data_IF_845241579310
#
_entry.id   IF_845241579310
#
_cell.length_a   1.000
_cell.length_b   1.000
_cell.length_c   1.000
_cell.angle_alpha   90.00
_cell.angle_beta   90.00
_cell.angle_gamma   90.00
#
_symmetry.space_group_name_H-M   'P 1'
#
loop_
_entity.id
_entity.type
_entity.pdbx_description
1 polymer ?
#
# COMPACT_ATOMS: atom_id res chain seq x y z
N UNK A 1 -30.84 -34.34 -3.38
CA UNK A 1 -29.54 -34.54 -3.67
C UNK A 1 -28.60 -33.57 -4.23
N UNK A 2 -29.12 -33.20 -5.41
CA UNK A 2 -28.57 -31.70 -5.82
C UNK A 2 -27.84 -30.47 -5.69
N UNK A 3 -29.53 -30.39 -4.38
CA UNK A 3 -29.28 -29.03 -4.02
C UNK A 3 -28.43 -29.23 -2.69
N UNK A 4 -27.92 -30.36 -2.04
CA UNK A 4 -26.51 -30.25 -0.76
C UNK A 4 -26.14 -30.26 -1.27
N UNK A 5 -25.30 -30.87 -2.57
CA UNK A 5 -23.72 -30.66 -3.37
C UNK A 5 -23.84 -28.60 -3.92
N UNK A 6 -24.13 -28.13 -4.43
CA UNK A 6 -24.26 -26.66 -4.40
C UNK A 6 -24.45 -26.01 -2.54
N UNK A 7 -25.03 -26.40 -2.03
CA UNK A 7 -24.43 -25.97 -0.68
C UNK A 7 -23.25 -26.27 -0.39
N UNK A 8 -22.25 -26.97 -0.35
CA UNK A 8 -21.22 -27.48 0.05
C UNK A 8 -20.42 -27.39 -0.99
N UNK A 9 -20.28 -27.03 -2.36
CA UNK A 9 -19.52 -26.43 -3.28
C UNK A 9 -19.35 -24.40 -3.40
N UNK A 10 -20.95 -24.02 -2.64
CA UNK A 10 -21.28 -22.68 -1.99
C UNK A 10 -19.77 -22.33 -0.85
N UNK A 11 -20.39 -23.08 0.28
CA UNK A 11 -19.20 -22.88 1.24
C UNK A 11 -17.59 -23.34 1.21
N UNK A 12 -17.44 -24.16 0.19
CA UNK A 12 -16.32 -24.30 -0.13
C UNK A 12 -15.20 -23.37 -0.85
N UNK A 13 -16.43 -22.78 -1.74
CA UNK A 13 -15.65 -21.53 -2.47
C UNK A 13 -16.01 -20.34 -1.57
N UNK A 14 -16.83 -20.04 -0.65
CA UNK A 14 -16.67 -18.85 0.03
C UNK A 14 -15.30 -19.42 1.03
N UNK A 15 -15.17 -20.63 1.64
CA UNK A 15 -14.54 -20.61 2.28
C UNK A 15 -12.96 -20.77 1.55
N UNK A 16 -13.25 -21.34 0.26
CA UNK A 16 -11.26 -20.61 0.22
C UNK A 16 -11.56 -19.36 -0.79
N UNK A 17 -12.69 -18.77 -0.67
CA UNK A 17 -12.67 -17.05 -0.89
C UNK A 17 -12.33 -16.46 0.01
N UNK A 18 -12.80 -16.82 1.19
CA UNK A 18 -12.19 -16.07 2.77
C UNK A 18 -10.66 -16.76 3.09
N UNK A 19 -10.44 -17.82 2.54
CA UNK A 19 -8.88 -18.58 2.62
C UNK A 19 -8.25 -17.52 1.42
N UNK A 20 -8.51 -16.44 0.59
CA UNK A 20 -7.31 -15.54 0.45
C UNK A 20 -7.03 -14.82 1.41
N UNK A 21 -6.08 -15.71 1.26
CA UNK A 21 -4.59 -15.34 1.86
C UNK A 21 -4.29 -14.34 2.80
N UNK A 22 -4.99 -13.72 3.73
CA UNK A 22 -4.61 -12.61 4.73
C UNK A 22 -3.09 -13.46 5.39
N UNK A 23 -2.02 -12.85 4.68
CA UNK A 23 -0.56 -12.85 5.44
C UNK A 23 -0.61 -11.80 6.68
N UNK A 24 -0.11 -12.96 7.67
CA UNK A 24 -0.01 -12.12 9.11
C UNK A 24 1.12 -11.40 8.81
N UNK A 25 0.82 -9.87 9.66
CA UNK A 25 1.47 -9.06 9.30
C UNK A 25 2.67 -9.16 10.42
N UNK A 26 4.04 -8.91 10.12
CA UNK A 26 5.09 -8.95 11.07
C UNK A 26 5.83 -7.96 10.40
N UNK A 27 6.39 -7.45 12.05
CA UNK A 27 8.18 -6.69 12.00
C UNK A 27 9.15 -7.64 12.06
N UNK A 28 10.40 -6.94 11.54
CA UNK A 28 11.87 -7.74 11.87
C UNK A 28 12.49 -6.36 12.26
N UNK A 29 13.47 -6.70 13.41
CA UNK A 29 14.34 -5.05 13.80
C UNK A 29 15.60 -5.83 13.47
N UNK A 30 16.21 -5.26 12.57
CA UNK A 30 17.53 -5.31 11.42
C UNK A 30 18.74 -4.94 12.50
N UNK A 31 18.24 -3.92 12.78
CA UNK A 31 19.29 -2.51 13.76
C UNK A 31 18.49 -2.10 14.77
N UNK A 32 18.80 -2.48 16.21
CA UNK A 32 18.08 -1.81 16.89
C UNK A 32 18.93 -0.42 17.55
N UNK A 33 20.00 -0.72 18.19
CA UNK A 33 21.03 0.17 18.69
C UNK A 33 21.76 1.21 17.27
N UNK A 34 22.14 2.72 17.92
CA UNK A 34 22.85 3.38 16.61
C UNK A 34 24.15 2.68 16.41
N UNK A 35 24.16 2.28 14.91
CA UNK A 35 25.36 1.87 13.91
C UNK A 35 26.25 2.83 13.02
N UNK A 36 27.35 2.80 13.02
CA UNK A 36 28.08 3.97 12.41
C UNK A 36 28.40 3.43 11.17
N UNK A 37 28.41 3.71 10.01
CA UNK A 37 28.36 3.69 8.74
C UNK A 37 29.21 4.99 8.09
N UNK A 38 30.05 3.71 7.53
CA UNK A 38 31.35 4.90 6.55
C UNK A 38 31.04 4.23 5.24
N UNK A 39 32.10 4.95 4.07
CA UNK A 39 31.59 4.76 2.66
C UNK A 39 31.41 3.34 2.42
N UNK A 40 32.43 2.34 2.92
CA UNK A 40 32.59 1.17 2.86
C UNK A 40 32.08 0.26 3.45
N UNK A 41 31.10 0.74 5.06
CA UNK A 41 30.28 -0.26 5.06
C UNK A 41 29.21 -0.48 4.87
N UNK A 42 29.30 -1.94 5.35
CA UNK A 42 27.84 -2.15 5.06
C UNK A 42 27.19 -3.56 6.32
N UNK A 43 26.17 -3.66 6.14
CA UNK A 43 25.25 -4.76 6.92
C UNK A 43 24.90 -5.69 6.13
N UNK A 44 24.82 -6.79 5.87
CA UNK A 44 23.94 -7.69 4.65
C UNK A 44 23.03 -8.73 5.37
N UNK A 45 21.58 -8.60 5.43
CA UNK A 45 21.21 -9.94 5.64
C UNK A 45 20.56 -10.60 4.29
N UNK A 46 20.77 -11.89 4.34
CA UNK A 46 19.83 -12.64 3.54
C UNK A 46 18.74 -12.60 3.36
N UNK A 47 18.14 -13.27 2.15
CA UNK A 47 17.19 -13.21 2.16
C UNK A 47 16.48 -14.25 3.57
N UNK A 48 16.87 -15.47 3.29
CA UNK A 48 16.23 -16.40 4.05
C UNK A 48 16.25 -15.70 5.65
N UNK A 49 16.78 -14.78 6.13
CA UNK A 49 16.46 -14.16 7.16
C UNK A 49 15.70 -13.38 7.26
N UNK A 50 15.40 -12.89 6.34
CA UNK A 50 13.73 -11.48 5.63
C UNK A 50 12.55 -12.22 5.94
N UNK A 51 11.70 -11.18 5.98
CA UNK A 51 9.95 -11.79 6.22
C UNK A 51 9.91 -12.02 4.85
N UNK A 52 8.80 -13.07 4.68
CA UNK A 52 8.63 -13.63 3.16
C UNK A 52 7.52 -11.88 2.41
N UNK A 53 7.93 -11.63 1.59
CA UNK A 53 6.95 -10.51 0.90
C UNK A 53 6.09 -10.99 0.11
N UNK A 54 4.61 -10.64 0.08
CA UNK A 54 3.91 -11.33 -0.84
C UNK A 54 3.31 -10.52 -1.95
N UNK A 55 2.79 -9.26 -1.41
CA UNK A 55 2.26 -7.88 -2.14
C UNK A 55 2.75 -6.37 -1.61
N UNK A 56 3.35 -6.96 -0.42
CA UNK A 56 3.53 -5.37 0.29
C UNK A 56 4.71 -5.37 1.11
N UNK A 57 5.12 -4.21 1.02
CA UNK A 57 6.36 -3.86 2.63
C UNK A 57 6.64 -2.75 2.52
N UNK A 58 7.16 -2.67 4.35
CA UNK A 58 7.58 -1.02 4.39
C UNK A 58 9.20 -1.41 5.20
N UNK A 59 10.05 -0.72 5.13
CA UNK A 59 10.84 0.00 5.73
C UNK A 59 10.66 1.15 6.38
N UNK A 60 10.89 1.36 7.96
CA UNK A 60 11.76 2.15 8.66
C UNK A 60 12.82 1.98 9.27
N UNK A 61 13.26 3.50 9.37
CA UNK A 61 14.75 3.24 10.22
C UNK A 61 14.81 4.97 10.74
N UNK A 62 15.82 5.28 11.34
CA UNK A 62 16.14 6.56 12.06
C UNK A 62 18.08 6.23 11.75
N UNK A 63 17.94 7.57 10.67
CA UNK A 63 19.65 8.30 9.63
C UNK A 63 19.54 9.66 10.76
N UNK A 64 21.33 9.69 11.20
CA UNK A 64 21.72 11.10 10.99
C UNK A 64 23.36 10.94 10.08
N UNK A 65 23.15 11.42 9.28
CA UNK A 65 24.14 11.56 8.09
C UNK A 65 25.26 12.97 8.67
N UNK A 66 26.19 12.54 8.73
CA UNK A 66 27.12 13.45 9.15
C UNK A 66 28.47 14.01 8.45
N UNK A 67 28.40 13.29 6.90
CA UNK A 67 29.04 14.25 6.03
C UNK A 67 28.09 13.69 4.42
N UNK A 68 28.52 15.01 3.40
CA UNK A 68 27.70 15.13 2.49
C UNK A 68 29.00 14.21 1.14
N UNK A 69 28.44 12.69 0.56
CA UNK A 69 29.72 12.45 0.03
C UNK A 69 29.92 13.08 -1.23
N UNK A 70 29.04 14.17 -1.92
CA UNK A 70 28.99 14.77 -2.89
C UNK A 70 28.66 13.57 -4.01
N UNK A 71 28.81 12.51 -4.02
CA UNK A 71 27.81 11.61 -5.05
C UNK A 71 26.85 10.20 -4.69
N UNK A 72 26.51 9.43 -5.24
CA UNK A 72 25.43 9.06 -5.00
C UNK A 72 25.61 8.14 -4.17
N UNK A 73 25.06 7.87 -2.55
CA UNK A 73 25.28 7.19 -1.65
C UNK A 73 23.93 6.11 -1.29
N UNK A 74 24.32 4.97 -0.98
CA UNK A 74 23.18 3.93 -0.66
C UNK A 74 22.54 4.09 1.02
N UNK A 75 21.66 3.67 1.01
CA UNK A 75 21.61 4.04 2.71
C UNK A 75 20.84 2.36 2.68
N UNK A 76 19.90 1.70 1.76
CA UNK A 76 19.32 0.40 1.57
C UNK A 76 19.36 -0.12 0.50
N UNK A 77 19.66 -1.37 0.09
CA UNK A 77 18.86 -1.54 -1.52
C UNK A 77 18.99 -3.29 -0.94
N UNK A 78 17.63 -3.66 -1.58
CA UNK A 78 17.84 -4.91 -1.76
C UNK A 78 17.59 -5.88 -3.36
N UNK A 79 18.73 -6.68 -3.81
CA UNK A 79 18.73 -6.94 -5.38
C UNK A 79 20.62 -7.40 -5.57
N UNK A 80 20.24 -8.06 -6.85
CA UNK A 80 21.66 -8.14 -7.88
C UNK A 80 22.03 -6.78 -8.39
N UNK A 81 23.46 -6.76 -8.69
CA UNK A 81 23.75 -5.87 -10.03
C UNK A 81 23.07 -6.27 -11.26
N UNK A 82 23.12 -7.71 -11.75
CA UNK A 82 22.40 -8.77 -12.47
C UNK A 82 20.94 -8.89 -11.98
N UNK A 83 19.74 -8.67 -12.37
CA UNK A 83 19.06 -7.66 -13.42
C UNK A 83 19.13 -6.62 -13.06
N UNK A 84 20.23 -5.65 -12.03
CA UNK A 84 19.60 -4.41 -11.45
C UNK A 84 18.39 -4.18 -10.29
N UNK A 85 17.70 -5.62 -10.21
CA UNK A 85 16.85 -5.35 -8.83
C UNK A 85 16.71 -4.50 -7.92
N UNK A 86 16.03 -3.82 -7.40
CA UNK A 86 16.35 -2.48 -6.78
C UNK A 86 14.52 -2.66 -5.89
N UNK A 87 14.44 -3.71 -5.00
CA UNK A 87 12.96 -3.76 -4.39
C UNK A 87 13.54 -4.45 -2.91
N UNK A 88 13.32 -3.90 -2.09
CA UNK A 88 12.99 -2.34 -2.04
C UNK A 88 14.82 -1.50 -2.25
N UNK A 89 14.94 0.14 -2.25
CA UNK A 89 16.22 0.53 -1.97
C UNK A 89 15.66 2.02 -2.01
N UNK A 90 16.84 2.54 -1.49
CA UNK A 90 16.84 4.57 -0.97
C UNK A 90 18.25 4.75 -1.22
N UNK A 91 18.86 5.59 -2.09
CA UNK A 91 19.61 6.52 -1.86
C UNK A 91 19.31 7.79 -1.70
N UNK A 92 20.90 8.62 -1.36
CA UNK A 92 20.65 9.83 -1.07
C UNK A 92 21.48 10.24 -2.38
N UNK A 93 21.11 11.44 -2.95
CA UNK A 93 21.08 12.26 -4.33
C UNK A 93 22.78 12.75 -4.08
N UNK A 94 23.65 13.58 -4.84
CA UNK A 94 24.87 13.93 -5.03
C UNK A 94 24.45 15.30 -4.45
N UNK A 95 25.59 15.92 -3.75
CA UNK A 95 25.17 16.88 -3.00
C UNK A 95 23.95 16.92 -2.13
N UNK A 96 23.30 17.41 -2.21
CA UNK A 96 21.95 17.63 -1.07
C UNK A 96 20.99 16.96 -0.32
N UNK A 97 22.23 15.18 -0.64
CA UNK A 97 21.37 14.23 0.59
C UNK A 97 19.85 14.13 0.44
N UNK A 98 19.11 14.40 -1.20
CA UNK A 98 17.95 14.61 -0.71
C UNK A 98 17.67 12.67 -1.43
N UNK A 99 16.55 12.09 -0.71
CA UNK A 99 15.76 11.20 -0.70
C UNK A 99 15.71 10.47 -1.79
N UNK A 100 16.44 9.12 -3.04
CA UNK A 100 15.93 8.93 -4.01
C UNK A 100 15.51 7.19 -3.89
N UNK A 101 14.21 7.36 -4.03
CA UNK A 101 13.82 5.97 -3.86
C UNK A 101 13.73 4.87 -4.62
N UNK A 102 13.61 3.48 -4.73
CA UNK A 102 13.35 3.08 -6.39
C UNK A 102 12.82 2.03 -5.94
N UNK A 103 11.93 0.68 -6.74
CA UNK A 103 11.87 -0.22 -6.95
C UNK A 103 11.67 -0.78 -8.16
N UNK A 104 11.88 -1.85 -8.49
CA UNK A 104 12.29 -2.89 -10.07
C UNK A 104 10.57 -2.91 -10.03
N UNK A 105 9.49 -2.68 -10.81
CA UNK A 105 8.35 -3.23 -12.07
C UNK A 105 8.86 -4.46 -12.88
N UNK A 106 7.76 -4.55 -13.38
CA UNK A 106 7.53 -5.47 -14.90
C UNK A 106 8.31 -4.90 -15.90
N UNK A 107 9.75 -5.18 -16.57
CA UNK A 107 10.20 -4.31 -17.44
C UNK A 107 10.74 -2.99 -16.93
N UNK A 108 10.90 -2.74 -16.10
CA UNK A 108 11.65 -1.68 -15.37
C UNK A 108 12.59 -1.94 -14.14
N UNK A 109 13.80 -2.20 -13.95
CA UNK A 109 14.68 -2.67 -12.60
C UNK A 109 14.76 -1.36 -11.61
N UNK A 110 14.45 -0.03 -12.49
CA UNK A 110 15.15 1.24 -11.75
C UNK A 110 13.97 1.94 -11.91
N UNK A 111 12.81 1.88 -11.23
CA UNK A 111 11.69 2.62 -11.23
C UNK A 111 11.38 3.61 -9.91
N UNK A 112 10.87 4.43 -10.22
CA UNK A 112 10.48 5.27 -8.49
C UNK A 112 10.66 7.04 -8.89
N UNK A 113 10.73 7.59 -7.85
CA UNK A 113 10.98 9.16 -7.69
C UNK A 113 12.27 9.72 -8.52
N UNK A 114 11.85 10.58 -9.77
CA UNK A 114 12.53 11.07 -10.84
C UNK A 114 13.80 12.39 -10.20
N UNK A 115 12.93 12.73 -9.31
CA UNK A 115 13.49 14.54 -8.92
C UNK A 115 13.85 14.57 -7.64
N UNK A 116 14.00 13.12 -6.88
CA UNK A 116 14.19 12.88 -5.16
C UNK A 116 12.77 13.41 -4.56
N UNK A 117 12.54 12.97 -3.35
CA UNK A 117 11.36 13.45 -2.42
C UNK A 117 11.83 14.55 -1.23
N UNK A 118 11.51 14.69 -0.74
CA UNK A 118 10.98 15.84 0.36
C UNK A 118 12.84 17.12 0.16
N UNK A 119 12.95 17.60 1.60
CA UNK A 119 14.01 18.30 1.44
C UNK A 119 15.19 17.81 1.67
N UNK A 120 16.25 18.42 1.33
CA UNK A 120 18.09 18.29 1.52
C UNK A 120 17.93 17.69 3.10
N UNK A 121 18.49 15.89 3.24
CA UNK A 121 18.71 15.85 4.76
C UNK A 121 19.99 17.12 4.98
N UNK A 122 19.60 17.69 6.60
CA UNK A 122 20.57 18.49 7.12
C UNK A 122 21.80 17.55 8.02
N UNK A 123 23.06 17.67 7.77
CA UNK A 123 23.68 17.36 8.41
C UNK A 123 23.86 17.18 9.69
N UNK A 124 24.01 16.28 11.05
CA UNK A 124 24.30 15.99 12.16
C UNK A 124 22.45 16.37 12.53
N UNK A 125 21.74 15.70 12.06
CA UNK A 125 20.22 16.26 12.48
C UNK A 125 19.81 14.52 12.40
N UNK A 126 18.96 14.15 13.44
CA UNK A 126 18.16 12.42 12.87
C UNK A 126 17.11 12.83 12.35
N UNK A 127 16.64 12.12 11.42
CA UNK A 127 15.76 11.53 10.46
C UNK A 127 15.28 10.16 10.67
N UNK A 128 13.67 10.88 10.69
CA UNK A 128 12.76 9.26 10.74
C UNK A 128 12.35 8.60 9.53
N UNK A 129 12.79 8.18 8.54
CA UNK A 129 12.19 7.67 7.22
C UNK A 129 11.39 6.70 7.09
N UNK A 130 10.21 6.54 6.52
CA UNK A 130 9.38 5.26 6.28
C UNK A 130 9.52 5.32 4.68
N UNK A 131 9.73 3.88 4.10
CA UNK A 131 9.27 3.75 2.78
C UNK A 131 8.23 2.58 2.67
N UNK A 132 7.31 2.63 2.30
CA UNK A 132 6.66 1.51 1.93
C UNK A 132 5.46 1.84 0.70
N UNK A 133 5.68 0.49 0.28
CA UNK A 133 4.83 -0.03 -0.73
C UNK A 133 3.97 -1.00 -0.83
N UNK A 134 3.19 -1.13 -2.17
CA UNK A 134 2.07 -1.68 -1.83
C UNK A 134 2.02 -2.19 -3.55
N UNK A 135 2.06 -3.67 -4.07
CA UNK A 135 1.95 -4.34 -5.31
C UNK A 135 0.07 -3.93 -5.60
N UNK A 136 -0.62 -4.41 -4.21
CA UNK A 136 -2.01 -4.22 -4.52
C UNK A 136 -2.58 -2.85 -5.12
N UNK A 137 -2.04 -1.77 -4.10
CA UNK A 137 -1.99 -0.62 -4.43
C UNK A 137 -1.85 -0.09 -5.50
N UNK A 138 -0.40 -0.52 -6.09
CA UNK A 138 0.03 -0.33 -7.41
C UNK A 138 1.14 1.07 -6.66
N UNK A 139 1.14 1.42 -5.63
CA UNK A 139 2.46 2.61 -5.17
C UNK A 139 2.75 2.19 -3.99
N UNK A 140 3.92 3.23 -3.98
CA UNK A 140 4.86 3.28 -3.38
C UNK A 140 4.68 5.25 -2.10
N UNK A 141 4.90 4.83 -1.04
CA UNK A 141 4.66 6.59 -0.28
C UNK A 141 5.79 6.50 0.64
N UNK A 142 6.91 7.87 0.83
CA UNK A 142 8.23 8.12 1.39
C UNK A 142 7.67 9.03 2.51
N UNK A 143 8.05 8.68 3.75
CA UNK A 143 7.59 9.63 5.30
C UNK A 143 9.13 9.96 5.65
N UNK A 144 9.02 11.26 6.19
CA UNK A 144 10.67 11.79 7.05
C UNK A 144 9.42 12.31 8.30
N UNK A 145 10.30 12.03 9.23
CA UNK A 145 9.56 12.49 10.72
C UNK A 145 8.00 12.41 10.95
N UNK A 146 7.61 11.06 10.47
CA UNK A 146 6.45 10.58 10.37
C UNK A 146 5.36 11.60 9.46
N UNK A 147 5.64 12.21 8.45
CA UNK A 147 4.92 13.50 7.40
C UNK A 147 5.10 12.41 6.35
N UNK A 148 4.24 12.90 5.71
CA UNK A 148 3.88 12.04 4.17
C UNK A 148 4.98 13.01 3.10
N UNK A 149 6.01 12.50 2.11
CA UNK A 149 6.77 13.51 1.70
C UNK A 149 6.53 13.35 0.50
N UNK A 150 6.33 12.29 -0.11
CA UNK A 150 5.80 11.74 -1.63
C UNK A 150 5.81 10.33 -2.12
N UNK A 151 5.19 10.52 -3.11
CA UNK A 151 4.80 9.01 -3.20
C UNK A 151 4.83 8.96 -5.33
N UNK A 152 4.53 7.25 -5.30
CA UNK A 152 4.63 7.31 -6.81
C UNK A 152 3.83 5.76 -6.80
N UNK A 153 2.56 6.12 -8.39
CA UNK A 153 1.87 4.47 -8.51
C UNK A 153 2.75 4.38 -9.81
N UNK A 154 2.20 3.05 -9.99
CA UNK A 154 2.28 2.31 -11.40
C UNK A 154 1.04 2.48 -12.14
N UNK A 155 1.07 2.93 -13.18
CA UNK A 155 0.21 3.85 -14.04
C UNK A 155 -0.36 2.42 -15.12
N UNK A 156 0.60 1.95 -15.10
CA UNK A 156 0.04 0.51 -16.38
C UNK A 156 -0.59 -0.79 -15.68
N UNK A 157 -1.30 -0.36 -14.74
CA UNK A 157 -1.82 -1.26 -13.44
C UNK A 157 -2.25 -3.14 -13.95
N UNK A 158 -2.80 -3.00 -15.14
CA UNK A 158 -2.72 -4.40 -15.58
C UNK A 158 -1.39 -4.80 -16.03
N UNK A 159 -0.49 -4.60 -16.41
CA UNK A 159 0.47 -4.79 -17.46
C UNK A 159 1.88 -5.32 -16.41
N UNK A 160 1.82 -3.87 -15.64
CA UNK A 160 3.15 -3.40 -14.73
C UNK A 160 2.69 -4.31 -13.31
N UNK A 161 3.79 -4.76 -12.39
CA UNK A 161 3.50 -5.58 -10.81
C UNK A 161 4.77 -4.75 -10.67
N UNK A 162 4.91 -4.71 -9.18
CA UNK A 162 6.04 -4.68 -8.48
C UNK A 162 7.01 -5.99 -8.56
N UNK A 163 8.19 -6.56 -8.83
CA UNK A 163 8.67 -7.28 -8.29
C UNK A 163 9.75 -7.37 -6.68
N UNK A 164 9.26 -7.76 -6.46
CA UNK A 164 9.78 -8.23 -5.25
C UNK A 164 10.81 -9.32 -5.04
N UNK A 165 12.19 -9.36 -4.72
CA UNK A 165 13.17 -10.15 -4.98
C UNK A 165 13.58 -10.91 -4.00
N UNK A 166 14.23 -11.96 -4.16
CA UNK A 166 14.85 -13.10 -2.96
C UNK A 166 16.37 -12.70 -2.92
N UNK A 167 17.10 -11.99 -3.78
CA UNK A 167 18.53 -11.22 -2.88
C UNK A 167 18.72 -10.71 -1.71
N UNK A 168 20.13 -10.61 -1.33
CA UNK A 168 19.93 -10.06 -0.03
C UNK A 168 19.71 -8.45 0.15
N UNK A 169 19.84 -8.22 1.37
CA UNK A 169 19.36 -6.63 1.80
C UNK A 169 21.03 -6.09 2.08
N UNK A 170 21.09 -5.27 1.32
CA UNK A 170 22.84 -4.14 1.61
C UNK A 170 21.76 -3.15 2.57
N UNK A 171 22.98 -2.56 3.66
CA UNK A 171 22.57 -1.80 4.22
C UNK A 171 23.51 -0.78 4.67
N UNK A 172 23.60 0.79 4.52
CA UNK A 172 25.17 1.04 3.61
C UNK A 172 25.40 0.62 2.17
N UNK A 173 26.34 1.06 1.98
CA UNK A 173 27.36 0.29 1.07
C UNK A 173 26.38 -1.06 0.54
N UNK A 174 26.40 -0.70 -0.98
CA UNK A 174 25.84 -2.07 -2.19
C UNK A 174 26.69 -2.79 -2.59
N UNK A 175 26.55 -3.16 -4.00
CA UNK A 175 27.85 -3.69 -4.77
C UNK A 175 27.90 -2.63 -5.51
N UNK A 176 27.61 -1.49 -5.68
CA UNK A 176 28.18 -0.55 -6.78
C UNK A 176 28.40 0.62 -6.12
N UNK A 177 27.55 0.99 -5.39
CA UNK A 177 27.61 2.42 -4.70
C UNK A 177 27.79 2.37 -3.25
N UNK A 178 28.67 3.71 -3.04
CA UNK A 178 29.26 3.95 -1.32
C UNK A 178 28.15 4.31 -0.27
N UNK A 179 28.12 3.55 0.94
CA UNK A 179 27.47 3.41 2.03
C UNK A 179 27.44 5.46 2.10
N UNK A 180 26.41 6.05 3.18
CA UNK A 180 26.49 7.36 3.61
C UNK A 180 27.07 7.04 4.32
N UNK A 181 27.78 8.36 5.05
CA UNK A 181 28.77 8.66 6.42
C UNK A 181 27.72 9.05 7.42
N UNK A 182 27.61 8.39 8.72
CA UNK A 182 26.42 8.72 9.48
C UNK A 182 25.98 7.83 10.29
N UNK A 183 25.09 7.55 11.33
CA UNK A 183 24.30 7.03 12.14
C UNK A 183 23.29 6.12 11.52
N UNK A 184 22.86 4.99 11.80
CA UNK A 184 21.57 4.18 11.87
C UNK A 184 21.03 3.62 12.95
N UNK A 185 20.04 3.52 13.08
CA UNK A 185 18.88 2.52 14.32
C UNK A 185 17.99 2.69 13.92
N UNK A 186 16.92 1.52 14.72
CA UNK A 186 15.68 1.17 14.63
C UNK A 186 15.43 0.80 13.16
N UNK A 187 16.36 0.15 12.12
CA UNK A 187 15.76 -0.24 11.25
C UNK A 187 14.79 -1.46 11.01
N UNK A 188 13.68 -0.96 10.99
CA UNK A 188 12.66 -2.38 10.95
C UNK A 188 11.69 -2.76 9.48
N UNK A 189 11.78 -4.08 9.12
CA UNK A 189 11.22 -4.59 8.09
C UNK A 189 10.52 -5.17 7.99
N UNK A 190 9.20 -4.88 7.40
CA UNK A 190 7.61 -5.38 7.58
C UNK A 190 7.09 -5.43 6.43
N UNK A 191 6.53 -6.94 6.44
CA UNK A 191 5.85 -7.63 5.25
C UNK A 191 4.63 -7.03 5.10
N UNK A 192 3.99 -5.99 5.46
CA UNK A 192 3.20 -5.18 4.98
C UNK A 192 3.38 -4.04 4.83
N UNK A 193 2.70 -2.95 4.14
CA UNK A 193 2.36 -1.70 3.61
C UNK A 193 1.42 -1.28 5.26
N UNK A 194 2.71 -0.09 5.36
CA UNK A 194 2.41 0.79 6.91
C UNK A 194 1.45 1.79 6.35
N UNK A 195 0.57 2.30 6.80
CA UNK A 195 -0.51 3.02 6.49
C UNK A 195 0.19 4.51 7.13
N UNK A 196 -0.64 5.89 6.89
CA UNK A 196 -0.06 7.14 7.89
C UNK A 196 0.21 6.86 9.35
N UNK A 197 -1.07 6.43 9.97
CA UNK A 197 -1.42 6.85 11.14
C UNK A 197 -0.31 5.34 11.96
N UNK A 198 0.08 4.00 11.41
CA UNK A 198 0.96 3.39 11.25
C UNK A 198 2.41 4.06 11.25
N UNK A 199 2.70 4.50 10.40
CA UNK A 199 4.04 5.43 10.30
C UNK A 199 4.47 6.45 11.73
N UNK A 200 2.91 7.29 11.53
CA UNK A 200 3.37 8.01 13.26
C UNK A 200 3.58 6.89 14.43
N UNK A 201 2.76 5.79 14.71
CA UNK A 201 2.85 5.06 15.15
C UNK A 201 4.91 4.95 15.38
N UNK A 202 5.29 3.98 14.39
CA UNK A 202 6.49 3.93 14.07
C UNK A 202 7.38 5.33 14.84
N UNK A 203 7.25 6.24 14.16
CA UNK A 203 8.01 7.69 14.10
C UNK A 203 7.78 7.71 15.82
N UNK A 204 6.57 7.62 16.33
CA UNK A 204 6.41 8.10 17.86
C UNK A 204 7.35 6.73 19.02
N UNK A 205 7.97 5.55 18.30
CA UNK A 205 8.78 4.44 18.96
C UNK A 205 7.73 3.59 19.35
N UNK A 206 6.37 3.30 18.78
CA UNK A 206 5.79 2.51 19.17
C UNK A 206 5.52 1.22 18.13
N UNK A 207 4.82 0.41 18.44
CA UNK A 207 4.40 -1.08 17.73
C UNK A 207 3.65 -0.59 16.09
N UNK A 208 3.55 -0.29 15.55
CA UNK A 208 2.39 -0.64 14.59
C UNK A 208 1.83 -2.34 13.91
N UNK A 209 2.46 -2.93 14.41
CA UNK A 209 1.79 -4.44 14.45
C UNK A 209 0.51 -4.91 15.61
N UNK A 210 0.84 -3.75 16.34
CA UNK A 210 -0.61 -3.86 17.85
C UNK A 210 -1.20 -2.79 17.63
N UNK A 211 -1.11 -2.20 16.31
CA UNK A 211 -2.20 -0.91 16.14
C UNK A 211 -3.07 -1.54 14.81
N UNK A 212 -4.03 -2.33 15.72
CA UNK A 212 -5.47 -3.08 14.94
C UNK A 212 -6.31 -2.46 15.50
N UNK A 213 -7.45 -1.46 14.86
CA UNK A 213 -8.99 -1.08 14.94
C UNK A 213 -8.64 0.17 15.99
N UNK A 214 -8.41 1.27 15.71
CA UNK A 214 -9.08 2.76 16.14
C UNK A 214 -9.48 3.59 15.32
N UNK A 215 -10.21 3.07 14.32
CA UNK A 215 -11.24 3.92 14.25
C UNK A 215 -11.78 5.20 14.50
N UNK A 216 -11.47 6.41 13.94
CA UNK A 216 -11.86 7.69 14.66
C UNK A 216 -12.35 8.01 16.44
N UNK A 217 -10.86 8.94 16.36
CA UNK A 217 -10.87 9.81 17.66
C UNK A 217 -11.66 11.12 16.79
N UNK A 218 -12.80 11.58 17.17
CA UNK A 218 -13.46 12.94 16.77
C UNK A 218 -13.02 13.06 17.98
N UNK A 219 -12.43 14.13 18.49
CA UNK A 219 -12.41 14.73 19.55
C UNK A 219 -13.19 16.10 20.02
N UNK A 220 -14.73 16.29 20.10
CA UNK A 220 -15.43 17.38 19.97
C UNK A 220 -16.12 17.24 21.65
N UNK A 221 -15.60 18.07 22.46
CA UNK A 221 -16.19 18.56 23.58
C UNK A 221 -15.93 20.41 23.45
N UNK A 222 -16.82 21.05 23.05
CA UNK A 222 -16.91 22.17 23.80
C UNK A 222 -18.47 22.58 23.64
N UNK A 223 -19.34 23.30 24.51
CA UNK A 223 -20.95 23.77 25.01
C UNK A 223 -21.60 24.73 23.99
N UNK A 224 -23.14 24.10 23.73
CA UNK A 224 -23.57 25.60 23.52
C UNK A 224 -23.92 26.91 24.12
N UNK A 225 -23.82 27.85 23.24
CA UNK A 225 -25.10 29.03 23.53
C UNK A 225 -25.49 29.24 22.33
N UNK A 226 -27.02 28.99 22.80
CA UNK A 226 -28.08 29.95 21.48
C UNK A 226 -27.78 31.47 21.10
N UNK A 227 -27.86 32.16 19.94
CA UNK A 227 -28.75 33.13 19.64
C UNK A 227 -28.21 33.69 18.30
N UNK A 228 -29.08 33.39 17.34
CA UNK A 228 -29.16 34.19 15.82
C UNK A 228 -30.52 34.44 15.79
N UNK A 229 -30.39 36.01 15.35
CA UNK A 229 -32.08 36.81 14.85
C UNK A 229 -31.74 37.43 13.52
N UNK A 230 -32.47 36.80 12.57
CA UNK A 230 -32.27 36.78 11.71
C UNK A 230 -33.01 38.00 10.72
N UNK A 231 -32.51 38.93 10.23
CA UNK A 231 -33.26 39.98 9.26
C UNK A 231 -32.61 39.97 7.99
N UNK A 232 -34.21 39.52 6.79
CA UNK A 232 -33.79 39.04 5.62
C UNK A 232 -33.76 40.09 4.66
N UNK A 233 -32.76 40.20 3.53
CA UNK A 233 -32.95 40.33 2.62
C UNK A 233 -33.08 39.87 1.09
N UNK A 234 -34.49 39.54 0.22
CA UNK A 234 -34.41 38.74 -0.37
C UNK A 234 -33.92 39.58 -1.79
N UNK A 235 -32.80 38.72 -2.78
CA UNK A 235 -33.35 38.31 -4.06
C UNK A 235 -32.68 37.42 -5.25
N UNK A 236 -32.52 36.48 -5.25
CA UNK A 236 -32.20 35.68 -6.34
C UNK A 236 -31.33 35.75 -7.89
N UNK A 237 -30.10 34.88 -7.70
CA UNK A 237 -30.57 34.42 -8.76
C UNK A 237 -29.29 33.06 -8.76
N UNK A 238 -29.45 31.72 -9.07
CA UNK A 238 -29.33 30.35 -8.89
C UNK A 238 -28.00 29.64 -9.82
N UNK A 239 -27.04 29.17 -8.89
CA UNK A 239 -26.43 27.70 -9.24
C UNK A 239 -26.36 26.91 -7.76
N UNK A 240 -27.35 26.73 -7.44
CA UNK A 240 -27.08 25.34 -6.50
C UNK A 240 -25.95 24.27 -6.57
N UNK A 241 -24.90 24.35 -5.85
CA UNK A 241 -24.40 22.96 -5.57
C UNK A 241 -25.08 22.18 -4.01
N UNK A 242 -25.19 20.91 -4.43
CA UNK A 242 -25.92 20.25 -3.21
C UNK A 242 -25.10 19.55 -2.87
N UNK A 243 -24.46 20.51 -1.41
CA UNK A 243 -23.78 19.59 0.03
C UNK A 243 -25.11 18.52 0.72
N UNK A 244 -25.24 17.06 0.45
CA UNK A 244 -25.79 16.37 1.13
C UNK A 244 -24.94 16.20 2.31
N UNK A 245 -26.01 16.55 3.54
CA UNK A 245 -25.73 16.17 5.17
C UNK A 245 -26.17 14.80 5.12
N UNK A 246 -25.83 14.18 5.57
CA UNK A 246 -26.34 12.50 6.08
C UNK A 246 -27.80 12.60 6.82
N UNK A 247 -28.04 11.70 6.87
CA UNK A 247 -29.07 11.47 7.84
C UNK A 247 -29.25 10.27 8.29
N UNK A 248 -29.06 10.27 9.55
CA UNK A 248 -29.04 8.75 10.37
C UNK A 248 -30.67 8.33 10.11
N UNK A 249 -31.00 7.15 10.79
CA UNK A 249 -31.55 6.59 10.36
C UNK A 249 -31.87 5.10 11.07
N UNK A 250 -32.01 5.06 12.39
CA UNK A 250 -32.27 4.30 13.25
C UNK A 250 -33.75 3.59 12.94
N UNK A 251 -33.36 2.21 12.90
CA UNK A 251 -33.95 1.08 13.28
C UNK A 251 -33.98 -0.06 12.58
N UNK A 252 -33.38 -1.13 12.96
CA UNK A 252 -33.61 -2.19 13.57
C UNK A 252 -34.61 -3.36 12.14
N UNK A 253 -33.80 -4.04 11.11
CA UNK A 253 -34.40 -5.20 10.05
C UNK A 253 -33.62 -6.16 10.60
N UNK A 254 -33.88 -7.38 11.37
CA UNK A 254 -33.66 -8.71 10.88
C UNK A 254 -33.83 -9.27 9.37
N UNK A 255 -32.77 -9.74 8.52
CA UNK A 255 -32.70 -10.66 8.09
C UNK A 255 -33.60 -10.36 6.33
N UNK A 256 -32.36 -9.95 5.52
CA UNK A 256 -32.64 -11.29 3.76
C UNK A 256 -31.31 -10.71 3.15
N UNK A 257 -30.50 -11.41 3.75
CA UNK A 257 -28.80 -11.35 2.51
C UNK A 257 -29.03 -12.74 1.90
N UNK A 258 -30.08 -13.20 1.42
CA UNK A 258 -30.11 -14.24 0.32
C UNK A 258 -30.85 -14.06 -1.09
N UNK A 259 -30.68 -13.00 -1.48
CA UNK A 259 -31.73 -12.67 -2.59
C UNK A 259 -30.79 -12.49 -4.39
N UNK A 260 -29.49 -12.11 -3.36
CA UNK A 260 -28.70 -11.58 -4.84
C UNK A 260 -27.82 -12.42 -5.70
N UNK A 261 -27.57 -13.22 -5.44
CA UNK A 261 -26.82 -14.60 -6.01
C UNK A 261 -28.05 -15.45 -6.95
N UNK A 262 -28.92 -15.91 -6.76
CA UNK A 262 -30.18 -16.78 -7.30
C UNK A 262 -30.58 -15.93 -8.36
N UNK A 263 -30.59 -14.93 -8.31
CA UNK A 263 -30.82 -14.06 -10.03
C UNK A 263 -29.63 -13.85 -10.96
N UNK A 264 -28.56 -14.02 -10.88
CA UNK A 264 -27.57 -14.12 -11.74
C UNK A 264 -27.61 -15.11 -12.45
N UNK A 265 -27.60 -16.34 -11.90
CA UNK A 265 -27.39 -18.15 -12.14
C UNK A 265 -28.81 -18.38 -13.13
N UNK A 266 -29.85 -17.66 -12.53
CA UNK A 266 -31.18 -18.35 -13.05
C UNK A 266 -31.52 -17.42 -14.59
N UNK A 267 -30.72 -16.04 -14.51
CA UNK A 267 -31.09 -15.00 -15.51
C UNK A 267 -30.21 -15.80 -17.16
N UNK A 268 -28.83 -16.81 -16.59
CA UNK A 268 -28.65 -17.34 -17.60
C UNK A 268 -28.87 -18.80 -17.54
N UNK A 269 -29.43 -19.34 -17.11
CA UNK A 269 -29.96 -20.34 -17.39
C UNK A 269 -31.27 -19.99 -18.25
N UNK A 270 -31.89 -19.25 -18.16
CA UNK A 270 -33.22 -18.95 -18.90
C UNK A 270 -32.76 -18.19 -20.31
N UNK A 271 -31.47 -17.38 -20.22
CA UNK A 271 -31.15 -17.21 -21.55
C UNK A 271 -30.17 -18.06 -22.72
N UNK A 272 -29.81 -18.90 -22.17
CA UNK A 272 -29.33 -20.61 -22.62
C UNK A 272 -30.95 -21.43 -22.91
N UNK A 273 -31.73 -21.49 -22.62
CA UNK A 273 -32.90 -21.64 -22.42
C UNK A 273 -33.25 -21.29 -23.96
N UNK A 274 -33.73 -20.04 -23.97
CA UNK A 274 -34.63 -19.20 -24.71
C UNK A 274 -33.37 -19.69 -26.29
N UNK A 275 -31.87 -19.93 -26.31
CA UNK A 275 -30.93 -19.77 -27.69
C UNK A 275 -31.44 -21.33 -28.12
N UNK A 276 -31.54 -21.86 -27.88
CA UNK A 276 -32.08 -23.59 -27.67
C UNK A 276 -33.13 -23.57 -28.05
N UNK A 277 -34.05 -23.25 -28.19
CA UNK A 277 -35.71 -22.45 -28.33
C UNK A 277 -35.07 -22.04 -30.38
N UNK A 278 -34.52 -20.91 -30.15
CA UNK A 278 -34.70 -20.23 -31.82
C UNK A 278 -34.21 -21.17 -32.84
N UNK A 279 -33.09 -21.90 -32.01
CA UNK A 279 -32.35 -22.74 -33.11
C UNK A 279 -32.69 -24.17 -33.31
N UNK A 280 -34.18 -24.62 -32.56
CA UNK A 280 -35.13 -25.74 -33.71
C UNK A 280 -36.47 -24.92 -34.25
N UNK A 281 -36.70 -23.75 -33.85
CA UNK A 281 -37.74 -23.41 -35.25
C UNK A 281 -36.86 -22.41 -36.08
N UNK A 282 -35.94 -22.52 -36.31
CA UNK A 282 -35.26 -22.49 -37.64
C UNK A 282 -35.11 -23.33 -38.73
N UNK A 283 -35.02 -24.52 -38.02
CA UNK A 283 -34.52 -26.00 -38.48
C UNK A 283 -35.80 -26.40 -38.89
N UNK A 284 -37.03 -26.62 -38.53
CA UNK A 284 -38.58 -26.66 -38.63
C UNK A 284 -38.98 -25.54 -40.05
N UNK A 285 -38.41 -24.59 -40.50
CA UNK A 285 -38.59 -23.49 -41.43
C UNK A 285 -38.39 -23.99 -42.69
N UNK A 286 -37.17 -24.81 -42.42
CA UNK A 286 -36.41 -25.18 -44.21
C UNK A 286 -37.19 -26.64 -44.84
N UNK A 287 -38.02 -26.70 -44.94
CA UNK A 287 -39.01 -27.71 -45.10
C UNK A 287 -40.57 -27.62 -45.33
N UNK A 288 -40.19 -26.63 -46.17
CA UNK A 288 -41.50 -26.14 -46.87
C UNK A 288 -41.24 -25.27 -47.98
N UNK A 289 -40.69 -25.60 -49.31
CA UNK A 289 -40.79 -25.24 -50.69
C UNK A 289 -39.69 -26.64 -52.06
#
# INVERSE_FOLDING_TARGET
>A
MEIILYFFVTIFIIKNSLFVFCQERKRLEIITNPLKFTPTSNKITNNSDLLVIKEELSITLNIIITNNSGDWTCVFHKGEINPNERTPSLWLTPKNSVLWPRFSITGNDDFGIKDGVGDKLQINLWYHIAYTLSNTLKRMDIYVNGTWTGFLSIIQVHNESVIFNDSPLYIGKDQIYQGFTGNMSKFHYYNFRLNPDEVLVDYRGGDPTTSTSTSTSTSTSTSASDKCSLTTTRVTNTVTEVKCSSVILTSSIVGTFFGGIIFSVGCLFLLKRKRQSYYKDEVDNEVVD
#
